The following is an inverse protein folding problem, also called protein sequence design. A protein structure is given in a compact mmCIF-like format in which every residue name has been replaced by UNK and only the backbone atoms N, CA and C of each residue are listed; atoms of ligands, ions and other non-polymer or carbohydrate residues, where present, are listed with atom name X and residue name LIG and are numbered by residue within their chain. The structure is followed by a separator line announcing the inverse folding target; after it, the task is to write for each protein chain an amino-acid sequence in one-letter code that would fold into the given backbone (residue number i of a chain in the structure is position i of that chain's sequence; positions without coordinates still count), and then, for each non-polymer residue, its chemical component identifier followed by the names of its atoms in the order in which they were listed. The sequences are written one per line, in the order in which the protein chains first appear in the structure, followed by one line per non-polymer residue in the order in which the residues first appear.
data_IF_419967692001
#
_entry.id   IF_419967692001
#
_cell.length_a   1.000
_cell.length_b   1.000
_cell.length_c   1.000
_cell.angle_alpha   90.00
_cell.angle_beta   90.00
_cell.angle_gamma   90.00
#
_symmetry.space_group_name_H-M   'P 1'
#
loop_
_entity.id
_entity.type
_entity.pdbx_description
1 polymer ?
#
# COMPACT_ATOMS: atom_id res chain seq x y z
N UNK A 1 -16.20 -17.55 -3.97
CA UNK A 1 -15.29 -16.09 -4.29
C UNK A 1 -14.79 -15.77 -2.93
N UNK A 2 -14.07 -15.23 -3.08
CA UNK A 2 -12.82 -14.83 -2.09
C UNK A 2 -13.48 -13.24 -2.16
N UNK A 3 -14.23 -12.86 -1.29
CA UNK A 3 -14.63 -11.19 -1.07
C UNK A 3 -13.10 -10.95 -1.09
N UNK A 4 -12.27 -10.17 -1.34
CA UNK A 4 -10.85 -9.91 -1.27
C UNK A 4 -11.29 -8.18 -0.92
N UNK A 5 -11.25 -7.89 -0.14
CA UNK A 5 -11.43 -6.19 0.51
C UNK A 5 -10.14 -5.70 -0.23
N UNK A 6 -10.50 -4.97 -1.02
CA UNK A 6 -9.78 -3.55 -2.04
C UNK A 6 -10.13 -2.41 -1.63
N UNK A 7 -8.49 -1.59 -1.45
CA UNK A 7 -9.37 0.29 -2.05
C UNK A 7 -8.88 -0.17 -3.55
N UNK A 8 -9.76 0.79 -4.13
CA UNK A 8 -9.69 1.11 -5.77
C UNK A 8 -9.94 2.70 -5.67
N UNK A 9 -8.84 2.81 -6.27
CA UNK A 9 -8.65 4.90 -7.07
C UNK A 9 -8.03 5.20 -8.32
N UNK A 10 -7.97 5.92 -9.07
CA UNK A 10 -7.38 6.43 -9.86
C UNK A 10 -6.07 7.33 -9.58
N UNK A 11 -5.15 6.87 -9.90
CA UNK A 11 -3.55 7.36 -10.09
C UNK A 11 -2.80 7.84 -11.73
N UNK A 12 -2.09 8.93 -11.60
CA UNK A 12 -1.59 9.35 -13.11
C UNK A 12 -0.67 8.26 -12.86
N UNK A 13 -0.15 7.91 -14.65
CA UNK A 13 0.62 6.17 -14.82
C UNK A 13 1.87 7.19 -14.61
N UNK A 14 2.70 6.79 -14.31
CA UNK A 14 4.13 7.65 -14.38
C UNK A 14 4.65 7.62 -15.46
N UNK A 15 4.61 6.69 -16.28
CA UNK A 15 4.96 6.47 -17.75
C UNK A 15 4.54 7.05 -18.88
N UNK A 16 3.02 7.41 -19.22
CA UNK A 16 2.22 7.82 -19.69
C UNK A 16 1.28 9.25 -19.86
N UNK A 17 1.40 9.37 -18.29
CA UNK A 17 0.74 10.35 -17.28
C UNK A 17 -0.77 10.65 -17.30
N UNK A 18 -0.97 9.65 -17.77
CA UNK A 18 -2.59 9.52 -17.95
C UNK A 18 -3.23 8.68 -16.84
N UNK A 19 -4.50 9.19 -16.24
CA UNK A 19 -5.09 8.50 -15.01
C UNK A 19 -5.78 7.13 -15.76
N UNK A 20 -5.09 6.33 -14.45
CA UNK A 20 -5.16 4.31 -14.65
C UNK A 20 -6.10 3.92 -13.35
N UNK A 21 -7.01 3.69 -12.97
CA UNK A 21 -7.33 2.79 -12.05
C UNK A 21 -6.42 1.99 -11.36
N UNK A 22 -5.87 1.74 -10.13
CA UNK A 22 -5.17 0.90 -9.06
C UNK A 22 -5.95 0.52 -8.36
N UNK A 23 -5.24 -0.62 -7.67
CA UNK A 23 -5.76 -1.17 -6.70
C UNK A 23 -5.16 -1.67 -5.49
N UNK A 24 -5.18 -1.80 -4.51
CA UNK A 24 -4.44 -2.41 -3.08
C UNK A 24 -5.55 -2.92 -2.15
N UNK A 25 -4.83 -4.16 -1.78
CA UNK A 25 -5.54 -5.13 -1.28
C UNK A 25 -5.55 -3.97 0.63
N UNK A 26 -7.09 -4.19 1.23
CA UNK A 26 -6.88 -4.31 2.74
C UNK A 26 -5.85 -4.73 3.28
N UNK A 27 -6.30 -5.85 3.10
CA UNK A 27 -5.52 -7.10 3.74
C UNK A 27 -4.20 -7.96 3.27
N UNK A 28 -2.93 -8.15 3.68
CA UNK A 28 -1.66 -8.07 3.10
C UNK A 28 -1.06 -7.25 1.62
N UNK A 29 -0.91 -7.87 0.96
CA UNK A 29 -0.02 -7.43 -0.12
C UNK A 29 0.00 -7.41 -1.72
N UNK A 30 -0.28 -6.85 -2.89
CA UNK A 30 -0.27 -7.92 -3.93
C UNK A 30 0.63 -8.44 -4.47
N UNK A 31 2.02 -8.67 -3.74
CA UNK A 31 2.65 -9.70 -4.39
C UNK A 31 2.50 -10.79 -3.46
N UNK A 32 1.00 -11.25 -2.98
CA UNK A 32 1.08 -12.53 -2.74
C UNK A 32 0.01 -13.38 -3.28
N UNK A 33 -0.41 -14.47 -2.66
CA UNK A 33 -1.78 -15.09 -3.27
C UNK A 33 -2.96 -14.32 -3.66
N UNK A 34 -3.32 -13.19 -2.65
CA UNK A 34 -4.24 -11.64 -3.52
C UNK A 34 -4.13 -10.98 -4.39
N UNK A 35 -2.93 -11.39 -4.97
CA UNK A 35 -2.53 -10.81 -6.03
C UNK A 35 -3.32 -11.42 -7.48
N UNK A 36 -2.51 -12.57 -7.00
CA UNK A 36 -3.45 -14.16 -7.85
C UNK A 36 -4.93 -14.22 -8.19
N UNK A 37 -5.51 -13.81 -7.25
CA UNK A 37 -6.90 -13.62 -6.83
C UNK A 37 -7.97 -12.70 -7.56
N UNK A 38 -7.27 -11.36 -7.15
CA UNK A 38 -7.57 -10.18 -7.76
C UNK A 38 -7.25 -9.96 -9.51
N UNK A 39 -6.01 -10.50 -10.08
CA UNK A 39 -6.01 -11.08 -11.50
C UNK A 39 -6.98 -12.22 -11.95
N UNK A 40 -7.51 -13.34 -11.54
CA UNK A 40 -8.18 -14.02 -11.83
C UNK A 40 -9.52 -13.35 -11.85
N UNK A 41 -10.12 -12.42 -11.41
CA UNK A 41 -11.39 -11.70 -11.17
C UNK A 41 -11.80 -10.99 -12.80
N UNK A 42 -10.79 -10.62 -13.29
CA UNK A 42 -10.98 -10.06 -14.54
C UNK A 42 -11.29 -8.75 -14.23
N UNK A 43 -11.87 -8.01 -13.07
CA UNK A 43 -12.43 -7.23 -12.92
C UNK A 43 -11.10 -5.72 -12.35
N UNK A 44 -10.28 -6.21 -12.15
CA UNK A 44 -9.19 -5.18 -11.78
C UNK A 44 -7.80 -5.53 -12.49
N UNK A 45 -6.87 -4.49 -12.88
CA UNK A 45 -5.82 -4.40 -13.86
C UNK A 45 -4.97 -5.07 -12.89
N UNK A 46 -4.40 -6.21 -12.80
CA UNK A 46 -3.21 -6.71 -12.06
C UNK A 46 -3.15 -7.29 -12.82
N UNK A 47 -1.58 -7.36 -13.17
CA UNK A 47 -1.12 -8.55 -14.07
C UNK A 47 -0.04 -9.26 -13.52
N UNK A 48 0.68 -10.04 -13.59
CA UNK A 48 1.96 -10.53 -13.71
C UNK A 48 3.43 -9.90 -14.30
N UNK A 49 3.82 -8.96 -13.71
CA UNK A 49 5.37 -8.25 -13.95
C UNK A 49 6.20 -8.38 -13.45
N UNK A 50 7.55 -8.17 -14.41
CA UNK A 50 8.59 -8.31 -13.94
C UNK A 50 8.96 -6.85 -13.33
N UNK A 51 9.64 -6.89 -11.65
CA UNK A 51 10.14 -5.58 -10.74
C UNK A 51 11.28 -6.02 -11.39
N UNK A 52 12.06 -4.35 -11.97
CA UNK A 52 13.18 -4.42 -12.17
C UNK A 52 13.79 -4.24 -10.75
N UNK A 53 13.20 -3.69 -9.59
CA UNK A 53 13.91 -3.59 -8.16
C UNK A 53 13.85 -4.40 -7.49
N UNK A 54 13.17 -5.72 -7.63
CA UNK A 54 13.18 -7.06 -7.05
C UNK A 54 13.95 -8.10 -7.66
N UNK A 55 14.02 -7.68 -9.09
CA UNK A 55 14.91 -8.79 -9.71
C UNK A 55 13.55 -10.09 -10.03
N UNK A 56 12.38 -10.07 -9.70
CA UNK A 56 11.39 -11.17 -9.73
C UNK A 56 10.46 -10.76 -10.50
N UNK A 57 9.60 -11.93 -10.58
CA UNK A 57 8.26 -11.55 -11.19
C UNK A 57 7.66 -11.56 -9.76
N UNK A 58 6.43 -10.05 -10.44
CA UNK A 58 5.09 -10.04 -8.72
C UNK A 58 4.15 -9.49 -9.19
N UNK A 59 3.22 -9.66 -8.72
CA UNK A 59 1.97 -9.54 -9.24
C UNK A 59 1.64 -7.75 -9.22
N UNK A 60 0.75 -6.91 -9.85
CA UNK A 60 1.04 -5.26 -9.64
C UNK A 60 0.07 -4.90 -10.52
N UNK A 61 -0.01 -3.91 -10.11
CA UNK A 61 -1.17 -2.56 -11.14
C UNK A 61 -0.40 -2.43 -12.64
N UNK A 62 -1.13 -2.51 -13.42
CA UNK A 62 -0.67 -1.89 -14.80
C UNK A 62 -1.47 -0.89 -15.19
N UNK A 63 -0.82 -0.05 -16.27
CA UNK A 63 -1.65 1.07 -16.64
C UNK A 63 -2.58 1.14 -17.62
N UNK A 64 -3.58 0.94 -17.72
CA UNK A 64 -4.82 0.62 -18.58
C UNK A 64 -4.63 1.43 -20.06
N UNK A 65 -3.85 2.51 -20.34
CA UNK A 65 -3.28 3.07 -21.45
C UNK A 65 -2.19 2.32 -22.15
N UNK A 66 -1.16 2.19 -21.21
CA UNK A 66 0.27 1.84 -21.57
C UNK A 66 1.00 0.29 -21.29
N UNK A 67 0.23 -0.61 -20.72
CA UNK A 67 0.32 -1.85 -19.80
C UNK A 67 1.82 -1.79 -19.12
N UNK A 68 2.45 -0.23 -18.74
CA UNK A 68 2.92 -0.44 -17.45
C UNK A 68 2.80 -0.39 -16.53
N UNK A 69 4.00 -1.20 -16.03
CA UNK A 69 3.77 -1.30 -14.02
C UNK A 69 3.68 -0.33 -13.21
N UNK A 70 2.41 0.03 -12.34
CA UNK A 70 2.61 1.55 -11.87
C UNK A 70 3.79 1.12 -10.01
N UNK A 71 4.37 -0.09 -9.86
CA UNK A 71 4.88 -0.39 -8.68
C UNK A 71 4.34 -0.73 -6.94
N UNK A 72 4.23 -1.42 -7.04
CA UNK A 72 3.44 -2.15 -5.95
C UNK A 72 3.60 -1.14 -4.36
N UNK A 73 5.30 -0.61 -4.40
CA UNK A 73 5.74 0.22 -3.07
C UNK A 73 4.83 1.78 -3.66
N UNK A 74 4.61 2.20 -4.61
CA UNK A 74 4.45 3.12 -4.66
C UNK A 74 2.72 3.84 -4.69
N UNK A 75 1.86 2.18 -4.94
CA UNK A 75 0.95 2.24 -4.67
C UNK A 75 0.38 2.08 -3.01
N UNK A 76 0.99 1.75 -2.37
CA UNK A 76 0.83 0.95 -1.05
C UNK A 76 0.99 2.21 -0.31
N UNK A 77 1.90 3.21 -0.50
CA UNK A 77 1.86 4.29 0.18
C UNK A 77 0.55 5.43 0.05
N UNK A 78 0.07 5.49 -1.68
CA UNK A 78 -1.31 6.18 -1.29
C UNK A 78 -1.92 4.98 -0.94
N UNK A 79 -2.08 3.82 -0.86
CA UNK A 79 -3.15 3.42 -0.36
C UNK A 79 -3.22 3.70 1.54
N UNK A 80 -2.01 3.85 2.26
CA UNK A 80 -1.53 4.23 3.25
C UNK A 80 -2.15 5.66 3.39
N UNK A 81 -2.12 6.68 2.45
CA UNK A 81 -2.80 7.45 2.61
C UNK A 81 -4.40 7.97 2.71
N UNK A 82 -4.61 6.62 1.85
CA UNK A 82 -6.56 6.70 1.63
C UNK A 82 -6.90 6.33 3.10
N UNK A 83 -6.59 5.12 2.93
CA UNK A 83 -6.93 4.36 4.60
C UNK A 83 -6.12 4.28 5.53
N UNK A 84 -5.58 5.35 6.18
CA UNK A 84 -4.84 5.02 7.28
C UNK A 84 -4.69 3.93 8.55
N UNK A 85 -3.69 3.05 8.83
CA UNK A 85 -4.07 1.84 9.53
C UNK A 85 -4.19 3.12 11.41
N UNK A 86 -5.32 2.29 12.20
CA UNK A 86 -5.42 3.11 13.12
C UNK A 86 -4.29 2.27 14.73
N UNK A 87 -3.61 2.86 15.41
CA UNK A 87 -2.81 2.27 16.09
C UNK A 87 -2.94 2.83 17.46
N UNK A 88 -2.82 1.93 18.33
CA UNK A 88 -3.15 2.15 19.92
C UNK A 88 -1.70 3.01 20.25
N UNK A 89 -2.05 4.62 20.50
CA UNK A 89 -1.16 5.33 21.36
C UNK A 89 -0.44 4.68 22.80
N UNK A 90 0.80 4.45 22.89
CA UNK A 90 1.55 4.12 23.94
C UNK A 90 1.62 5.36 25.15
N UNK A 91 0.79 6.85 25.09
CA UNK A 91 0.78 7.29 25.80
C UNK A 91 -0.78 7.94 26.06
N UNK A 92 -2.01 7.83 25.64
CA UNK A 92 -3.06 8.41 26.03
C UNK A 92 -3.95 6.57 26.21
N UNK A 93 -3.74 5.83 25.43
CA UNK A 93 -4.24 4.62 25.60
C UNK A 93 -5.51 4.22 23.80
N UNK A 94 -5.61 5.51 23.43
CA UNK A 94 -6.51 5.89 22.48
C UNK A 94 -5.99 5.06 21.11
N UNK A 95 -6.84 5.03 20.14
CA UNK A 95 -6.73 4.53 18.79
C UNK A 95 -6.45 6.21 17.80
N UNK A 96 -5.36 5.99 17.25
CA UNK A 96 -5.16 6.99 16.18
C UNK A 96 -4.54 6.39 15.26
N UNK A 97 -4.78 7.72 13.75
CA UNK A 97 -4.06 7.37 12.64
C UNK A 97 -2.67 7.43 12.33
N UNK A 98 -2.09 6.13 11.91
CA UNK A 98 -0.81 6.09 11.94
C UNK A 98 -0.77 6.82 10.22
N UNK A 99 0.82 7.45 10.09
CA UNK A 99 1.24 8.37 9.24
C UNK A 99 2.45 7.84 8.77
N UNK A 100 2.90 7.05 7.76
CA UNK A 100 4.05 7.14 7.43
C UNK A 100 4.95 8.02 8.06
N UNK A 101 6.70 7.50 8.14
CA UNK A 101 7.15 8.61 8.30
C UNK A 101 8.56 9.09 6.56
N UNK A 102 7.82 10.43 6.46
CA UNK A 102 8.14 10.99 5.08
C UNK A 102 10.01 11.28 4.83
N UNK A 103 10.69 11.13 5.82
CA UNK A 103 12.04 10.90 6.12
C UNK A 103 12.52 9.98 6.43
N UNK A 104 14.07 9.84 7.15
CA UNK A 104 14.87 8.24 6.86
C UNK A 104 14.32 7.37 7.85
N UNK A 105 13.21 7.79 8.73
CA UNK A 105 12.55 6.15 9.58
C UNK A 105 11.82 5.54 8.81
N UNK A 106 10.95 6.15 7.10
CA UNK A 106 10.23 5.72 6.67
C UNK A 106 10.72 4.41 5.60
N UNK A 107 12.24 4.49 5.90
CA UNK A 107 12.48 3.49 5.44
C UNK A 107 13.33 2.42 5.80
N UNK A 108 12.87 2.19 7.29
CA UNK A 108 12.94 1.22 8.16
C UNK A 108 11.62 0.74 8.75
N UNK A 109 10.49 1.02 8.46
CA UNK A 109 9.31 0.98 8.86
C UNK A 109 8.84 1.64 9.76
N UNK A 110 8.99 2.87 10.15
CA UNK A 110 8.81 4.16 11.21
C UNK A 110 7.53 4.79 10.79
N UNK A 111 6.59 5.39 11.99
CA UNK A 111 5.69 5.87 11.15
C UNK A 111 5.19 6.70 12.77
N UNK A 112 4.55 7.81 12.58
CA UNK A 112 3.87 8.41 13.72
C UNK A 112 2.12 8.45 14.08
N UNK A 113 1.94 8.83 15.00
CA UNK A 113 0.51 9.14 15.17
C UNK A 113 0.35 10.42 16.02
N UNK A 114 -0.94 11.22 15.46
CA UNK A 114 -1.10 12.75 15.88
C UNK A 114 -1.89 12.51 17.36
N UNK A 115 -1.37 12.69 18.37
CA UNK A 115 -1.61 12.01 20.00
C UNK A 115 -1.84 13.71 20.29
N UNK A 116 -3.27 14.01 20.40
CA UNK A 116 -4.06 15.53 21.29
C UNK A 116 -3.31 16.25 22.91
N UNK A 117 -2.81 15.09 23.27
CA UNK A 117 -2.06 15.09 24.69
C UNK A 117 -0.65 15.53 24.26
N UNK A 118 -0.26 14.57 23.79
CA UNK A 118 1.80 15.02 23.24
C UNK A 118 2.35 15.34 21.73
N UNK A 119 1.63 15.18 20.81
CA UNK A 119 1.53 16.04 19.72
C UNK A 119 1.92 14.34 18.94
N UNK A 120 2.89 14.45 18.44
CA UNK A 120 3.57 13.27 17.50
C UNK A 120 4.30 12.34 17.73
N UNK A 121 4.11 11.10 18.29
CA UNK A 121 4.12 9.94 18.46
C UNK A 121 4.84 9.25 17.48
N UNK A 122 6.02 8.45 17.93
CA UNK A 122 6.54 7.69 16.85
C UNK A 122 5.87 6.81 17.38
N UNK A 123 5.93 5.39 16.25
CA UNK A 123 4.90 4.22 16.10
C UNK A 123 5.64 3.03 15.32
N UNK A 124 5.96 1.81 15.47
CA UNK A 124 6.06 1.27 14.42
C UNK A 124 5.10 1.04 13.17
N UNK A 125 5.49 0.42 12.01
CA UNK A 125 4.41 -0.13 11.52
C UNK A 125 3.53 -1.08 11.47
N UNK A 126 2.53 -0.57 11.71
CA UNK A 126 1.33 -1.52 12.32
C UNK A 126 0.84 -2.87 11.29
N UNK A 127 1.59 -2.45 9.88
CA UNK A 127 1.48 -3.53 9.07
C UNK A 127 2.74 -4.24 8.79
N UNK A 128 4.14 -3.82 9.34
CA UNK A 128 5.12 -4.79 8.99
C UNK A 128 5.06 -5.95 9.98
N UNK A 129 4.57 -7.04 8.90
CA UNK A 129 5.00 -8.11 9.71
C UNK A 129 6.38 -8.16 10.58
N UNK A 130 6.61 -9.13 11.49
CA UNK A 130 8.11 -9.55 11.81
C UNK A 130 8.81 -10.06 10.89
N UNK A 131 9.83 -9.22 10.29
CA UNK A 131 10.97 -9.73 9.88
C UNK A 131 12.17 -10.31 10.35
N UNK A 132 11.59 -11.51 10.63
CA UNK A 132 12.60 -12.17 11.55
C UNK A 132 12.92 -13.64 10.47
#
# INVERSE_FOLDING_TARGET
MSDVSVLEWNTECWKCERETPVVWPEEGHLNSDVGEQLAETDEYLVQRVYSRTQGREVWGNVCEHCDSYQGNHYIEQEALEQNPPLVECNVCGELHEWYPDSGMGGAFGQGWIDCPEYGAVPVGDPRGEDDG
#
